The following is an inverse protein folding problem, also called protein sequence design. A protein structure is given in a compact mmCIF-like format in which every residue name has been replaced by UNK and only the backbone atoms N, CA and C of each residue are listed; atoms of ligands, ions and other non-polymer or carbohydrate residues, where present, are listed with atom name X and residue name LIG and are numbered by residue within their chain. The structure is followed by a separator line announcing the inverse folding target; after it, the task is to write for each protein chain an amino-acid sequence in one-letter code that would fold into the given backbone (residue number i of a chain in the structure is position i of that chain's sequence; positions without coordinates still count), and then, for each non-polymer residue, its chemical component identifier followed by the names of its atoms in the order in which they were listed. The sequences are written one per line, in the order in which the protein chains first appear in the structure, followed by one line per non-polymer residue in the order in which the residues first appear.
data_IF_487613529628
#
_entry.id   IF_487613529628
#
_cell.length_a   1.000
_cell.length_b   1.000
_cell.length_c   1.000
_cell.angle_alpha   90.00
_cell.angle_beta   90.00
_cell.angle_gamma   90.00
#
_symmetry.space_group_name_H-M   'P 1'
#
loop_
_entity.id
_entity.type
_entity.pdbx_description
1 polymer ?
#
# COMPACT_ATOMS: atom_id res chain seq x y z
N UNK A 1 -14.41 -27.92 -13.78
CA UNK A 1 -13.97 -26.77 -13.59
C UNK A 1 -14.74 -25.95 -12.37
N UNK A 2 -14.13 -25.81 -11.58
CA UNK A 2 -14.53 -23.94 -10.73
C UNK A 2 -13.92 -22.98 -11.34
N UNK A 3 -15.01 -22.01 -11.10
CA UNK A 3 -14.99 -20.65 -11.95
C UNK A 3 -13.68 -19.92 -11.10
N UNK A 4 -12.89 -19.20 -12.57
CA UNK A 4 -11.65 -18.59 -11.89
C UNK A 4 -12.18 -17.17 -12.02
N UNK A 5 -12.14 -16.40 -10.85
CA UNK A 5 -11.92 -14.85 -10.59
C UNK A 5 -10.87 -13.74 -11.19
N UNK A 6 -11.04 -13.25 -11.77
CA UNK A 6 -9.82 -12.24 -11.65
C UNK A 6 -9.94 -11.02 -11.12
N UNK A 7 -9.91 -10.46 -9.86
CA UNK A 7 -9.85 -9.44 -9.62
C UNK A 7 -8.80 -8.18 -9.68
N UNK A 8 -8.89 -7.67 -10.60
CA UNK A 8 -7.59 -6.52 -10.84
C UNK A 8 -7.76 -5.10 -10.48
N UNK A 9 -6.49 -5.19 -9.49
CA UNK A 9 -6.54 -3.81 -8.96
C UNK A 9 -5.68 -2.70 -9.92
N UNK A 10 -6.85 -2.10 -10.59
CA UNK A 10 -6.08 -1.31 -11.68
C UNK A 10 -7.24 -1.02 -12.87
N UNK A 11 -7.45 0.31 -13.13
CA UNK A 11 -8.13 0.73 -14.09
C UNK A 11 -7.70 -0.21 -15.56
N UNK A 12 -9.12 -0.93 -16.08
CA UNK A 12 -8.72 -1.82 -17.83
C UNK A 12 -8.33 -0.32 -18.67
N UNK A 13 -7.31 0.25 -19.08
CA UNK A 13 -7.05 1.21 -20.17
C UNK A 13 -7.81 0.47 -21.42
N UNK A 14 -8.40 1.16 -21.99
CA UNK A 14 -8.87 1.04 -23.14
C UNK A 14 -10.00 -0.21 -23.19
N UNK A 15 -10.88 -0.64 -22.36
CA UNK A 15 -11.80 -1.41 -21.76
C UNK A 15 -12.64 -1.09 -23.10
N UNK A 16 -12.98 -0.25 -23.29
CA UNK A 16 -14.16 0.02 -24.73
C UNK A 16 -14.01 -0.87 -25.97
N UNK A 17 -12.44 -1.02 -26.18
CA UNK A 17 -11.97 -1.74 -27.90
C UNK A 17 -12.58 -3.24 -27.05
N UNK A 18 -12.33 -3.39 -26.04
CA UNK A 18 -12.67 -5.02 -25.71
C UNK A 18 -14.24 -5.34 -25.22
N UNK A 19 -14.69 -4.32 -24.87
CA UNK A 19 -16.23 -4.71 -24.94
C UNK A 19 -16.93 -4.64 -26.01
N UNK A 20 -16.59 -3.95 -27.13
CA UNK A 20 -16.92 -3.89 -28.26
C UNK A 20 -17.14 -5.24 -28.99
N UNK A 21 -15.77 -5.83 -29.42
CA UNK A 21 -15.41 -7.08 -29.96
C UNK A 21 -15.98 -8.09 -28.92
N UNK A 22 -16.23 -8.10 -27.26
CA UNK A 22 -17.05 -9.28 -26.74
C UNK A 22 -18.37 -8.99 -26.78
N UNK A 23 -18.99 -7.84 -27.31
CA UNK A 23 -20.78 -7.77 -27.19
C UNK A 23 -21.49 -8.72 -28.23
N UNK A 24 -20.58 -8.99 -29.08
CA UNK A 24 -21.45 -10.11 -29.86
C UNK A 24 -21.41 -11.64 -28.91
N UNK A 25 -20.70 -11.88 -28.16
CA UNK A 25 -20.55 -13.02 -27.53
C UNK A 25 -21.49 -12.94 -25.67
N UNK A 26 -20.99 -11.52 -25.17
CA UNK A 26 -21.34 -11.45 -24.00
C UNK A 26 -22.68 -10.15 -23.94
N UNK A 27 -23.19 -10.66 -23.06
CA UNK A 27 -24.58 -9.61 -22.86
C UNK A 27 -24.04 -8.89 -21.67
N UNK A 28 -23.49 -7.66 -21.39
CA UNK A 28 -22.78 -6.59 -20.40
C UNK A 28 -24.52 -5.83 -20.29
N UNK A 29 -24.22 -5.86 -18.67
CA UNK A 29 -25.40 -5.52 -17.61
C UNK A 29 -24.97 -3.81 -17.31
N UNK A 30 -23.51 -3.77 -17.24
CA UNK A 30 -23.57 -2.43 -17.04
C UNK A 30 -22.33 -1.54 -17.85
N UNK A 31 -22.42 -0.23 -17.38
CA UNK A 31 -21.45 0.91 -18.37
C UNK A 31 -20.23 1.37 -18.41
N UNK A 32 -19.56 0.43 -16.88
CA UNK A 32 -18.29 0.94 -16.03
C UNK A 32 -17.55 -0.47 -16.65
N UNK A 33 -16.89 -0.60 -16.74
CA UNK A 33 -15.69 -2.12 -16.52
C UNK A 33 -14.92 -1.67 -15.18
N UNK A 34 -14.78 -1.21 -14.45
CA UNK A 34 -14.43 -1.40 -12.98
C UNK A 34 -15.45 -1.00 -11.69
N UNK A 35 -15.57 -1.66 -10.84
CA UNK A 35 -16.60 -1.67 -9.62
C UNK A 35 -15.31 -1.09 -8.39
N UNK A 36 -15.83 -0.26 -7.60
CA UNK A 36 -15.25 0.36 -6.46
C UNK A 36 -15.30 -0.62 -5.32
N UNK A 37 -14.32 -1.43 -4.82
CA UNK A 37 -14.39 -1.88 -3.55
C UNK A 37 -13.73 -1.53 -2.47
N UNK A 38 -15.11 -1.04 -1.60
CA UNK A 38 -14.78 -0.48 -0.63
C UNK A 38 -13.72 -0.64 0.61
N UNK A 39 -12.73 0.22 0.88
CA UNK A 39 -12.22 -0.04 1.89
C UNK A 39 -12.30 -1.22 2.76
N UNK A 40 -11.78 -2.05 3.32
CA UNK A 40 -12.12 -3.27 4.06
C UNK A 40 -13.13 -4.13 3.87
N UNK A 41 -13.14 -4.04 2.41
CA UNK A 41 -14.42 -5.11 1.98
C UNK A 41 -14.18 -5.66 0.77
N UNK A 42 -14.50 -6.87 1.22
CA UNK A 42 -14.62 -7.97 -0.07
C UNK A 42 -15.84 -7.84 -0.98
N UNK A 43 -15.62 -8.25 -2.46
CA UNK A 43 -16.76 -8.30 -3.61
C UNK A 43 -16.78 -9.50 -3.84
N UNK A 44 -18.16 -9.88 -4.29
CA UNK A 44 -18.64 -11.45 -4.67
C UNK A 44 -19.70 -11.25 -5.59
N UNK A 45 -18.76 -11.63 -6.75
CA UNK A 45 -19.63 -11.75 -7.78
C UNK A 45 -20.61 -13.18 -7.84
N UNK A 46 -21.81 -13.57 -8.26
CA UNK A 46 -22.57 -14.39 -8.62
C UNK A 46 -22.86 -14.69 -9.78
N UNK A 47 -23.48 -15.77 -10.30
CA UNK A 47 -24.32 -16.14 -11.61
C UNK A 47 -24.16 -14.95 -12.80
N UNK A 48 -23.62 -14.25 -13.10
CA UNK A 48 -23.15 -13.30 -14.20
C UNK A 48 -24.16 -12.57 -14.31
N UNK A 49 -25.48 -12.46 -13.83
CA UNK A 49 -26.91 -11.66 -13.67
C UNK A 49 -26.14 -9.91 -13.19
N UNK A 50 -24.60 -9.93 -12.88
CA UNK A 50 -24.59 -8.59 -12.27
C UNK A 50 -24.85 -7.79 -11.30
N UNK A 51 -25.43 -9.21 -9.82
CA UNK A 51 -25.67 -9.05 -8.92
C UNK A 51 -24.15 -9.15 -8.27
N UNK A 52 -23.88 -7.75 -7.48
CA UNK A 52 -22.50 -7.79 -6.51
C UNK A 52 -22.88 -7.64 -5.31
N UNK A 53 -22.07 -8.25 -4.23
CA UNK A 53 -22.13 -8.17 -3.16
C UNK A 53 -21.03 -7.99 -2.53
N UNK A 54 -20.92 -6.40 -1.76
CA UNK A 54 -19.95 -6.38 -0.91
C UNK A 54 -20.04 -6.83 0.52
N UNK A 55 -18.69 -7.02 1.50
CA UNK A 55 -19.34 -7.23 2.72
C UNK A 55 -17.81 -6.73 3.13
N UNK A 56 -17.89 -6.21 4.12
CA UNK A 56 -17.26 -5.64 5.08
C UNK A 56 -16.35 -7.33 5.76
N UNK A 57 -14.92 -7.56 5.72
CA UNK A 57 -14.23 -8.60 6.61
C UNK A 57 -13.70 -8.17 7.81
N UNK A 58 -13.40 -7.10 7.69
CA UNK A 58 -12.59 -6.41 9.34
C UNK A 58 -13.64 -4.54 9.46
N UNK A 59 -13.99 -5.31 10.45
CA UNK A 59 -14.62 -4.43 11.78
C UNK A 59 -13.44 -4.19 12.53
N UNK A 60 -12.82 -2.83 12.61
CA UNK A 60 -11.80 -2.33 13.54
C UNK A 60 -12.24 -2.06 14.89
N UNK A 61 -12.86 -2.90 15.94
CA UNK A 61 -12.71 -2.54 17.23
C UNK A 61 -11.86 -1.84 17.81
N UNK A 62 -12.13 -0.38 17.65
CA UNK A 62 -11.49 0.31 18.54
C UNK A 62 -11.91 0.74 19.82
N UNK A 63 -11.15 0.58 20.84
CA UNK A 63 -11.40 0.80 22.21
C UNK A 63 -11.87 2.16 22.54
N UNK A 64 -13.26 2.31 23.37
CA UNK A 64 -13.80 3.74 23.91
C UNK A 64 -12.47 5.13 23.80
N UNK A 65 -12.65 6.01 23.44
CA UNK A 65 -11.51 7.07 23.32
C UNK A 65 -11.60 7.56 24.54
N UNK A 66 -12.70 7.45 25.73
CA UNK A 66 -12.37 8.01 26.97
C UNK A 66 -12.38 7.35 27.98
N UNK A 67 -11.23 6.15 27.71
CA UNK A 67 -10.55 5.15 28.63
C UNK A 67 -9.25 6.24 28.38
N UNK A 68 -8.99 5.89 30.47
CA UNK A 68 -7.72 6.48 30.03
C UNK A 68 -6.60 6.15 30.10
N UNK A 69 -5.41 6.29 29.32
CA UNK A 69 -4.43 6.23 29.33
C UNK A 69 -3.95 5.69 30.98
N UNK A 70 -3.36 4.15 31.04
CA UNK A 70 -2.71 4.16 32.30
C UNK A 70 -1.29 3.85 32.33
N UNK A 71 -0.74 3.46 30.94
CA UNK A 71 0.77 3.08 30.52
C UNK A 71 1.64 5.02 30.63
N UNK A 72 2.90 4.66 31.65
CA UNK A 72 3.51 5.82 31.76
C UNK A 72 4.26 6.62 30.56
N UNK A 73 4.33 8.13 30.51
CA UNK A 73 4.93 8.06 29.25
C UNK A 73 5.96 7.88 28.57
N UNK A 74 6.53 7.54 29.17
CA UNK A 74 7.76 6.68 29.04
C UNK A 74 7.78 5.46 28.48
N UNK A 75 6.59 4.53 28.20
CA UNK A 75 6.16 3.20 27.92
C UNK A 75 5.06 4.03 26.66
N UNK A 76 4.93 4.84 27.10
CA UNK A 76 4.20 5.02 25.70
C UNK A 76 4.76 5.50 24.53
N UNK A 77 6.12 6.47 24.50
CA UNK A 77 7.30 6.43 23.56
C UNK A 77 7.84 5.59 23.00
N UNK A 78 7.89 4.39 23.77
CA UNK A 78 8.83 3.40 23.29
C UNK A 78 8.04 2.85 22.55
N UNK A 79 6.37 2.60 22.81
CA UNK A 79 5.89 1.63 21.95
C UNK A 79 5.20 2.37 20.87
N UNK A 80 5.35 3.57 20.95
CA UNK A 80 5.10 4.50 19.38
C UNK A 80 6.08 4.26 18.49
N UNK A 81 7.38 3.98 18.99
CA UNK A 81 8.79 4.16 18.50
C UNK A 81 8.91 2.67 17.56
N UNK A 82 8.77 1.78 18.89
CA UNK A 82 8.96 0.41 18.68
C UNK A 82 7.80 0.28 17.13
N UNK A 83 6.31 0.46 17.05
CA UNK A 83 5.41 0.18 16.10
C UNK A 83 5.81 0.93 14.68
N UNK A 84 6.42 1.89 15.04
CA UNK A 84 6.32 3.23 13.67
C UNK A 84 7.81 2.39 13.32
N UNK A 85 8.70 1.88 13.91
CA UNK A 85 9.85 1.48 13.05
C UNK A 85 9.59 0.34 12.44
N UNK A 86 8.64 -0.83 13.55
CA UNK A 86 8.41 -2.10 12.46
C UNK A 86 7.09 -1.74 11.53
N UNK A 87 6.68 -0.70 11.41
CA UNK A 87 5.77 -0.66 10.25
C UNK A 87 6.27 -0.24 9.37
N UNK A 88 7.35 0.94 9.80
CA UNK A 88 8.72 1.17 8.31
C UNK A 88 9.35 -0.30 8.06
N UNK A 89 10.24 -0.95 8.80
CA UNK A 89 10.67 -1.85 8.91
C UNK A 89 9.69 -3.28 7.45
N UNK A 90 8.82 -3.04 7.66
CA UNK A 90 7.88 -3.99 6.66
C UNK A 90 7.71 -3.86 5.55
N UNK A 91 7.68 -2.34 5.29
CA UNK A 91 7.58 -1.76 4.16
C UNK A 91 9.11 -1.36 3.73
N UNK A 92 10.19 -1.67 4.28
CA UNK A 92 11.66 -1.74 3.04
C UNK A 92 12.51 -3.11 2.55
N UNK A 93 11.23 -4.39 2.98
CA UNK A 93 10.87 -5.51 2.04
C UNK A 93 10.86 -5.51 0.71
N UNK A 94 11.20 -5.15 -0.03
CA UNK A 94 11.51 -5.25 -1.88
C UNK A 94 12.91 -5.44 -2.40
N UNK A 95 12.06 -6.98 -3.67
CA UNK A 95 13.02 -6.81 -4.00
C UNK A 95 13.75 -5.69 -5.30
N UNK A 96 13.45 -4.58 -5.23
CA UNK A 96 13.57 -3.61 -5.72
C UNK A 96 14.20 -2.47 -5.13
N UNK A 97 14.78 -1.39 -5.31
CA UNK A 97 15.29 -0.23 -4.61
C UNK A 97 14.04 0.62 -3.96
N UNK A 98 14.06 0.84 -3.01
CA UNK A 98 13.15 1.34 -1.96
C UNK A 98 13.54 3.45 -1.83
N UNK A 99 12.59 4.27 -2.59
CA UNK A 99 12.60 5.60 -2.34
C UNK A 99 11.93 6.01 -1.04
N UNK A 100 12.60 7.04 -0.66
CA UNK A 100 12.26 7.95 0.70
C UNK A 100 12.22 9.26 0.06
N UNK A 101 10.41 10.09 0.42
CA UNK A 101 10.27 10.79 -0.24
C UNK A 101 10.67 11.79 1.38
N UNK A 102 11.59 13.00 1.15
CA UNK A 102 11.96 14.26 1.91
C UNK A 102 11.05 15.11 1.80
N UNK A 103 10.07 16.17 2.39
CA UNK A 103 9.36 16.97 2.27
C UNK A 103 10.08 18.47 3.71
N UNK A 104 10.91 18.02 4.01
CA UNK A 104 11.51 18.60 4.95
C UNK A 104 10.82 19.18 6.71
N UNK A 105 9.56 18.06 6.93
CA UNK A 105 8.69 18.14 7.76
C UNK A 105 9.18 16.88 8.72
N UNK A 106 8.54 17.13 10.19
CA UNK A 106 8.51 16.06 11.14
C UNK A 106 7.97 14.70 10.77
N UNK A 107 7.11 14.33 9.83
CA UNK A 107 6.55 13.02 9.64
C UNK A 107 8.15 12.54 8.58
N UNK A 108 8.14 12.81 7.19
CA UNK A 108 9.21 12.75 6.46
C UNK A 108 10.60 12.70 6.84
N UNK A 109 10.97 13.53 8.11
CA UNK A 109 12.29 13.33 8.23
C UNK A 109 12.32 11.92 9.57
N UNK A 110 11.13 11.87 10.03
CA UNK A 110 10.94 10.60 10.93
C UNK A 110 11.31 9.32 10.28
N UNK A 111 10.17 9.06 9.63
CA UNK A 111 10.33 7.77 8.32
C UNK A 111 12.14 8.24 7.75
N UNK A 112 12.02 9.01 7.12
CA UNK A 112 14.03 8.74 6.61
C UNK A 112 15.10 8.80 7.74
N UNK A 113 14.79 8.84 8.87
CA UNK A 113 16.22 8.86 9.87
C UNK A 113 15.47 7.03 10.62
N UNK A 114 14.44 6.40 10.76
CA UNK A 114 14.02 5.23 11.11
C UNK A 114 14.82 4.34 9.69
N UNK A 115 14.41 4.89 8.38
CA UNK A 115 14.72 4.02 7.39
C UNK A 115 16.55 3.83 7.44
N UNK A 116 17.24 4.95 7.78
CA UNK A 116 18.78 5.28 8.01
C UNK A 116 19.24 4.66 8.89
N UNK A 117 18.58 4.51 9.92
CA UNK A 117 18.80 3.80 10.98
C UNK A 117 19.03 2.22 11.25
N UNK A 118 17.49 1.62 10.48
CA UNK A 118 17.46 0.17 10.31
C UNK A 118 18.36 -0.43 9.00
N UNK A 119 19.14 0.68 8.01
CA UNK A 119 20.38 0.31 7.46
C UNK A 119 21.49 0.09 7.92
N UNK A 120 21.47 0.87 8.74
CA UNK A 120 22.86 0.89 9.58
C UNK A 120 22.77 -0.75 9.98
N UNK A 121 21.55 -1.04 10.68
CA UNK A 121 21.61 -2.30 11.65
C UNK A 121 21.73 -3.51 11.13
N UNK A 122 20.64 -3.58 10.29
CA UNK A 122 19.74 -4.80 9.22
C UNK A 122 21.06 -4.60 7.81
N UNK A 123 21.82 -3.97 7.53
CA UNK A 123 22.61 -4.03 6.32
C UNK A 123 21.46 -4.17 5.50
N UNK A 124 22.29 -5.00 4.31
CA UNK A 124 21.74 -5.28 2.72
C UNK A 124 20.41 -5.93 2.93
N UNK A 125 20.09 -6.44 3.89
CA UNK A 125 18.24 -7.07 4.19
C UNK A 125 17.24 -6.30 3.63
N UNK A 126 17.24 -5.30 3.59
CA UNK A 126 16.52 -4.34 3.68
C UNK A 126 16.00 -3.54 2.07
N UNK A 127 17.41 -4.12 1.07
CA UNK A 127 16.78 -3.42 0.39
C UNK A 127 17.82 -2.59 -0.36
N UNK A 128 18.28 -1.65 -1.33
CA UNK A 128 18.52 -0.69 -1.69
C UNK A 128 17.84 0.47 -1.64
N UNK A 129 18.43 2.02 -0.99
CA UNK A 129 17.78 3.10 -0.94
C UNK A 129 17.96 3.79 -1.84
N UNK A 130 16.76 4.95 -2.68
CA UNK A 130 17.34 5.96 -3.31
C UNK A 130 15.92 6.84 -2.46
N UNK A 131 16.93 8.32 -2.22
CA UNK A 131 16.54 9.72 -1.33
C UNK A 131 16.31 10.73 -2.54
N UNK A 132 14.47 11.03 -2.51
CA UNK A 132 14.00 11.97 -3.45
C UNK A 132 14.04 13.52 -2.78
N UNK A 133 14.13 14.35 -2.86
CA UNK A 133 13.65 15.72 -2.60
C UNK A 133 12.14 15.96 -3.58
N UNK A 134 11.60 16.92 -2.69
CA UNK A 134 9.90 17.64 -3.59
C UNK A 134 10.38 18.17 -4.87
N UNK A 135 11.81 18.25 -4.88
CA UNK A 135 11.99 19.10 -6.42
C UNK A 135 12.04 18.21 -7.40
N UNK A 136 10.92 17.63 -8.08
CA UNK A 136 11.29 16.88 -9.74
C UNK A 136 11.53 15.95 -9.74
N UNK A 137 10.92 14.63 -9.75
CA UNK A 137 11.24 13.44 -9.48
C UNK A 137 11.98 12.76 -11.01
N UNK A 138 13.28 12.99 -11.04
CA UNK A 138 14.27 12.33 -12.04
C UNK A 138 14.82 11.46 -11.62
N UNK A 139 13.87 9.94 -12.11
CA UNK A 139 14.46 8.80 -11.74
C UNK A 139 16.55 8.67 -12.41
N UNK A 140 16.51 9.30 -13.30
CA UNK A 140 17.78 9.25 -13.90
C UNK A 140 18.70 10.55 -13.00
N UNK A 141 18.61 10.81 -12.49
CA UNK A 141 19.15 11.31 -10.91
C UNK A 141 19.69 10.75 -9.62
N UNK A 142 19.19 9.65 -9.75
CA UNK A 142 19.23 8.72 -8.56
C UNK A 142 21.01 8.29 -8.41
N UNK A 143 21.02 8.61 -8.00
CA UNK A 143 22.92 8.28 -7.38
C UNK A 143 22.82 7.25 -6.18
N UNK A 144 22.20 5.94 -6.85
CA UNK A 144 22.44 4.99 -6.39
C UNK A 144 23.83 4.92 -5.38
N UNK A 145 23.69 5.38 -4.50
CA UNK A 145 24.92 5.13 -3.42
C UNK A 145 25.16 3.75 -2.62
N UNK A 146 25.52 3.47 -3.44
CA UNK A 146 26.59 1.91 -3.23
C UNK A 146 27.35 2.11 -2.18
N UNK A 147 26.28 1.65 -0.80
CA UNK A 147 27.29 1.48 0.29
C UNK A 147 28.10 0.11 -0.08
N UNK A 148 28.79 -0.13 -0.46
CA UNK A 148 29.93 -1.25 -0.58
C UNK A 148 29.81 -1.20 1.28
N UNK A 149 29.46 -2.16 2.06
CA UNK A 149 29.91 -3.00 2.69
C UNK A 149 29.79 -4.70 2.46
#
# INVERSE_FOLDING_TARGET
MGPIYAVVNGELYGYEYYRTELEQEYDFKGTSDCEIVLPVHYLICENYDNSVQQTMYCDSDYPDKRVLETRSEAEVIEGVREYVTEAVRLRLRADVPVGVYLSGGLNSSSVAGIVAHLIKEEGAKLGTIAVGTYRGYDASRCNLTRTEA
#
